data_IF_273496795734
#
_entry.id   IF_273496795734
#
_cell.length_a   1.000
_cell.length_b   1.000
_cell.length_c   1.000
_cell.angle_alpha   90.00
_cell.angle_beta   90.00
_cell.angle_gamma   90.00
#
_symmetry.space_group_name_H-M   'P 1'
#
loop_
_entity.id
_entity.type
_entity.pdbx_description
1 polymer ?
#
# COMPACT_ATOMS: atom_id res chain seq x y z
N UNK A 1 -35.76 -21.59 -17.36
CA UNK A 1 -35.94 -20.00 -17.24
C UNK A 1 -34.69 -19.40 -15.88
N UNK A 2 -33.52 -18.54 -16.56
CA UNK A 2 -32.56 -17.83 -15.65
C UNK A 2 -33.76 -16.87 -14.93
N UNK A 3 -33.82 -17.12 -13.54
CA UNK A 3 -34.37 -15.69 -13.01
C UNK A 3 -32.89 -14.44 -13.22
N UNK A 4 -33.43 -13.65 -14.09
CA UNK A 4 -32.78 -12.39 -13.90
C UNK A 4 -32.11 -12.22 -12.48
N UNK A 5 -31.14 -11.66 -11.78
CA UNK A 5 -31.40 -10.94 -10.38
C UNK A 5 -30.90 -9.13 -10.99
N UNK A 6 -31.93 -8.94 -10.41
CA UNK A 6 -32.24 -7.43 -10.75
C UNK A 6 -31.36 -6.66 -9.93
N UNK A 7 -30.54 -6.74 -8.79
CA UNK A 7 -30.48 -5.89 -7.33
C UNK A 7 -29.59 -7.14 -6.50
N UNK A 8 -28.59 -6.95 -6.47
CA UNK A 8 -27.42 -7.69 -5.13
C UNK A 8 -27.23 -6.58 -3.78
N UNK A 9 -27.53 -6.97 -2.84
CA UNK A 9 -27.46 -6.15 -1.53
C UNK A 9 -25.89 -6.47 -1.11
N UNK A 10 -25.07 -6.09 -1.07
CA UNK A 10 -23.62 -5.96 -0.92
C UNK A 10 -23.30 -5.36 0.92
N UNK A 11 -22.81 -5.40 1.94
CA UNK A 11 -22.22 -4.56 2.97
C UNK A 11 -21.19 -3.49 1.87
N UNK A 12 -20.95 -2.38 2.04
CA UNK A 12 -20.24 -1.35 1.75
C UNK A 12 -18.89 -1.66 1.64
N UNK A 13 -18.18 -1.87 0.43
CA UNK A 13 -16.48 -1.89 0.79
C UNK A 13 -15.90 -1.24 0.97
N UNK A 14 -14.53 -1.74 1.35
CA UNK A 14 -13.49 -0.87 1.57
C UNK A 14 -12.78 -0.92 0.94
N UNK A 15 -11.68 0.36 0.27
CA UNK A 15 -10.93 0.00 -0.70
C UNK A 15 -8.97 0.19 0.08
N UNK A 16 -8.39 -1.26 0.40
CA UNK A 16 -7.46 -0.91 0.93
C UNK A 16 -6.07 -0.55 0.40
N UNK A 17 -5.87 0.12 -0.69
CA UNK A 17 -4.86 0.76 -1.48
C UNK A 17 -5.50 1.74 -2.53
N UNK A 18 -5.62 3.27 -2.34
CA UNK A 18 -5.94 4.08 -2.93
C UNK A 18 -4.80 5.01 -3.42
N UNK A 19 -3.95 5.55 -4.21
CA UNK A 19 -3.19 6.59 -4.91
C UNK A 19 -4.14 8.22 -5.10
N UNK A 20 -4.81 9.09 -4.07
CA UNK A 20 -5.92 10.12 -4.41
C UNK A 20 -4.94 11.53 -4.80
N UNK A 21 -3.18 11.60 -4.92
CA UNK A 21 -2.78 12.51 -5.51
C UNK A 21 -2.62 13.35 -4.65
N UNK A 22 -2.76 14.54 -5.55
CA UNK A 22 -2.62 16.13 -5.26
C UNK A 22 -3.40 16.88 -5.94
N UNK A 23 -3.65 17.71 -6.09
CA UNK A 23 -4.63 18.79 -7.03
C UNK A 23 -5.66 18.84 -7.84
N UNK A 24 -5.49 18.47 -8.82
CA UNK A 24 -7.08 18.36 -9.85
C UNK A 24 -7.75 16.90 -9.35
N UNK A 25 -6.50 15.80 -9.32
CA UNK A 25 -6.94 14.95 -9.42
C UNK A 25 -7.02 14.01 -8.12
N UNK A 26 -7.10 14.80 -6.91
CA UNK A 26 -7.60 14.01 -5.45
C UNK A 26 -8.92 14.69 -5.74
N UNK A 27 -9.40 15.63 -6.33
CA UNK A 27 -10.69 15.60 -6.47
C UNK A 27 -11.85 14.67 -6.71
N UNK A 28 -11.13 14.53 -8.00
CA UNK A 28 -12.27 13.44 -9.19
C UNK A 28 -11.78 12.17 -8.57
N UNK A 29 -10.48 11.24 -7.98
CA UNK A 29 -10.60 10.27 -7.22
C UNK A 29 -11.19 10.19 -6.29
N UNK A 30 -11.38 11.41 -5.30
CA UNK A 30 -12.06 11.30 -3.80
C UNK A 30 -13.40 10.40 -4.34
N UNK A 31 -14.25 11.47 -5.33
CA UNK A 31 -15.05 11.61 -5.67
C UNK A 31 -15.64 10.09 -6.18
N UNK A 32 -15.17 9.67 -7.32
CA UNK A 32 -15.45 8.16 -7.19
C UNK A 32 -15.21 7.08 -6.05
N UNK A 33 -14.05 7.05 -5.24
CA UNK A 33 -13.37 6.36 -4.75
C UNK A 33 -14.97 6.40 -3.36
N UNK A 34 -14.90 7.65 -3.01
CA UNK A 34 -16.32 7.60 -1.74
C UNK A 34 -17.70 7.41 -2.31
N UNK A 35 -17.91 7.69 -3.76
CA UNK A 35 -19.26 6.80 -3.74
C UNK A 35 -19.46 5.56 -3.28
N UNK A 36 -18.64 4.45 -3.56
CA UNK A 36 -19.17 3.52 -3.60
C UNK A 36 -17.80 2.76 -2.00
N UNK A 37 -17.23 3.24 -1.85
CA UNK A 37 -16.13 2.55 -0.19
C UNK A 37 -16.50 3.46 0.31
N UNK A 38 -16.86 3.05 2.08
CA UNK A 38 -17.16 3.24 3.09
C UNK A 38 -15.64 3.84 3.60
N UNK A 39 -14.16 3.45 3.38
CA UNK A 39 -13.49 3.89 3.68
C UNK A 39 -11.87 3.40 2.81
N UNK A 40 -11.29 4.24 2.29
CA UNK A 40 -9.91 3.88 1.38
C UNK A 40 -8.66 4.07 2.45
N UNK A 41 -8.04 3.25 2.59
CA UNK A 41 -6.61 3.36 2.79
C UNK A 41 -5.82 4.35 1.62
N UNK A 42 -5.36 6.09 1.95
CA UNK A 42 -5.07 6.67 0.92
C UNK A 42 -3.40 6.29 1.27
N UNK A 43 -2.74 6.15 0.19
CA UNK A 43 -0.97 5.42 -0.15
C UNK A 43 -0.71 7.24 -0.02
N UNK A 44 0.82 7.11 1.16
CA UNK A 44 1.20 8.14 1.42
C UNK A 44 2.50 8.95 0.94
N UNK A 45 2.66 8.35 -0.48
CA UNK A 45 3.70 8.49 -2.03
C UNK A 45 2.95 9.92 -2.41
N UNK A 46 2.65 11.24 -1.95
CA UNK A 46 2.92 12.56 -2.63
C UNK A 46 3.89 12.82 -3.06
N UNK A 47 4.06 14.33 -3.62
CA UNK A 47 5.05 14.58 -4.25
C UNK A 47 5.62 14.92 -2.99
N UNK A 48 5.09 15.25 -1.75
CA UNK A 48 5.86 15.37 -0.72
C UNK A 48 5.48 14.34 0.24
N UNK A 49 6.31 13.38 0.67
CA UNK A 49 5.31 12.25 1.39
C UNK A 49 4.81 12.79 2.41
N UNK A 50 3.82 11.69 3.09
CA UNK A 50 3.38 12.13 4.32
C UNK A 50 4.13 11.19 5.57
N UNK A 51 4.91 11.79 6.02
CA UNK A 51 5.78 11.27 7.07
C UNK A 51 5.45 12.07 8.65
N UNK A 52 4.57 12.88 8.77
CA UNK A 52 4.17 13.49 10.13
C UNK A 52 2.96 13.61 10.25
N UNK A 53 2.86 13.49 11.71
CA UNK A 53 0.98 13.81 12.32
C UNK A 53 0.54 14.63 11.62
N UNK A 54 1.29 15.55 11.71
CA UNK A 54 0.11 16.96 11.35
C UNK A 54 0.16 17.10 9.19
N UNK A 55 1.16 16.30 8.32
CA UNK A 55 0.65 16.00 7.08
C UNK A 55 -0.12 15.23 7.41
N UNK A 56 -0.36 14.11 7.52
CA UNK A 56 -1.27 12.74 7.82
C UNK A 56 -2.71 13.55 8.08
N UNK A 57 -3.14 14.59 8.82
CA UNK A 57 -4.27 15.07 9.70
C UNK A 57 -4.73 15.96 8.37
N UNK A 58 -4.18 16.61 7.70
CA UNK A 58 -4.28 17.52 6.99
C UNK A 58 -4.50 16.87 5.74
N UNK A 59 -3.82 15.65 5.39
CA UNK A 59 -3.92 14.88 4.04
C UNK A 59 -5.45 14.24 3.86
N UNK A 60 -5.88 13.94 5.06
CA UNK A 60 -7.18 13.20 5.87
C UNK A 60 -8.14 14.13 5.80
N UNK A 61 -8.00 15.11 6.18
CA UNK A 61 -8.99 16.66 5.87
C UNK A 61 -8.91 16.91 4.46
N UNK A 62 -8.11 17.05 3.68
CA UNK A 62 -8.29 17.63 2.30
C UNK A 62 -8.95 16.27 1.37
N UNK A 63 -9.02 15.04 1.67
CA UNK A 63 -9.36 13.75 1.03
C UNK A 63 -10.78 13.94 1.32
N UNK A 64 -11.07 13.94 2.55
CA UNK A 64 -12.66 14.24 3.30
C UNK A 64 -13.53 15.39 2.76
N UNK A 65 -12.49 16.18 2.77
CA UNK A 65 -13.35 17.66 2.14
C UNK A 65 -13.97 17.59 0.97
N UNK A 66 -13.34 17.02 -0.15
CA UNK A 66 -13.69 16.83 -1.35
C UNK A 66 -14.78 15.82 -1.75
N UNK A 67 -14.62 14.81 -0.67
CA UNK A 67 -15.94 13.62 -0.90
C UNK A 67 -17.36 14.17 -0.91
N UNK A 68 -18.10 13.56 -2.04
CA UNK A 68 -19.54 13.91 -1.29
C UNK A 68 -20.29 12.70 -0.53
N UNK A 69 -19.40 12.58 0.03
CA UNK A 69 -20.19 11.77 1.15
C UNK A 69 -19.69 11.60 2.84
N UNK A 70 -20.89 11.87 3.31
CA UNK A 70 -20.30 12.64 4.91
C UNK A 70 -19.83 11.85 5.54
N UNK A 71 -20.20 10.22 5.40
CA UNK A 71 -19.83 8.93 5.87
C UNK A 71 -18.40 8.39 5.30
N UNK A 72 -18.02 8.68 4.33
CA UNK A 72 -16.32 8.55 3.80
C UNK A 72 -15.36 8.80 4.85
N UNK A 73 -14.81 7.64 5.07
CA UNK A 73 -13.04 8.01 5.63
C UNK A 73 -12.52 7.71 5.33
N UNK A 74 -11.22 8.43 5.14
CA UNK A 74 -9.63 8.26 4.65
C UNK A 74 -8.83 7.84 6.05
N UNK A 75 -8.37 6.75 5.81
CA UNK A 75 -7.08 6.08 6.62
C UNK A 75 -5.62 6.64 5.71
N UNK A 76 -4.96 6.74 6.39
CA UNK A 76 -3.76 7.49 6.56
C UNK A 76 -2.16 7.04 7.05
N UNK A 77 -1.72 5.79 6.63
CA UNK A 77 -0.41 4.85 6.75
C UNK A 77 0.73 6.50 6.62
N UNK A 78 1.68 6.37 7.53
CA UNK A 78 2.87 7.21 7.76
C UNK A 78 4.00 6.55 6.27
N UNK A 79 4.43 7.21 5.46
CA UNK A 79 5.42 7.26 4.35
C UNK A 79 6.42 6.81 5.46
N UNK A 80 7.47 5.65 5.30
CA UNK A 80 8.59 5.56 6.58
C UNK A 80 9.95 5.25 5.36
N UNK A 81 10.56 6.45 5.92
CA UNK A 81 11.80 6.92 5.60
C UNK A 81 13.52 6.19 6.69
N UNK A 82 14.30 6.24 5.93
CA UNK A 82 15.69 5.95 6.71
C UNK A 82 15.79 7.46 8.26
N UNK A 83 15.15 8.35 7.85
CA UNK A 83 14.85 9.85 8.85
C UNK A 83 13.64 9.87 9.47
N UNK A 84 12.87 9.17 9.47
CA UNK A 84 11.70 8.91 10.37
C UNK A 84 11.68 9.74 11.18
N UNK A 85 11.02 10.61 12.03
CA UNK A 85 10.98 11.40 13.08
C UNK A 85 9.71 10.39 14.66
N UNK A 86 10.46 9.66 15.24
CA UNK A 86 10.40 8.04 15.92
C UNK A 86 9.10 8.59 16.87
N UNK A 87 9.37 9.50 17.35
CA UNK A 87 8.51 10.43 18.74
C UNK A 87 7.28 10.76 17.69
N UNK A 88 7.23 11.90 16.64
CA UNK A 88 5.89 11.93 15.90
C UNK A 88 5.35 10.57 15.46
N UNK A 89 6.11 9.91 15.23
CA UNK A 89 5.36 8.36 14.81
C UNK A 89 4.53 8.07 15.74
N UNK A 90 5.16 7.92 16.97
CA UNK A 90 4.67 6.95 18.38
C UNK A 90 3.42 7.63 18.44
N UNK A 91 3.36 9.07 18.97
CA UNK A 91 2.69 9.76 19.00
C UNK A 91 1.29 10.01 17.79
N UNK A 92 1.74 9.94 16.92
CA UNK A 92 0.64 9.18 15.77
C UNK A 92 -0.24 8.19 15.34
N UNK A 93 0.56 7.20 15.80
CA UNK A 93 0.02 6.09 15.80
C UNK A 93 -1.21 5.26 17.54
N UNK A 94 -0.16 6.48 18.51
CA UNK A 94 -0.82 6.44 20.00
C UNK A 94 -2.42 7.21 19.36
N UNK A 95 -2.32 8.46 18.94
CA UNK A 95 -3.53 8.80 18.62
C UNK A 95 -4.57 8.49 17.68
N UNK A 96 -4.37 7.19 16.88
CA UNK A 96 -4.65 6.81 15.66
C UNK A 96 -4.73 8.00 14.59
N UNK A 97 -3.83 8.81 14.55
CA UNK A 97 -3.70 9.67 13.36
C UNK A 97 -3.14 8.78 12.02
N UNK A 98 -1.87 8.13 12.22
CA UNK A 98 -1.38 7.15 11.52
C UNK A 98 -2.25 5.87 11.76
N UNK A 99 -2.63 4.68 10.85
CA UNK A 99 -3.03 3.51 11.05
C UNK A 99 -2.08 2.38 10.73
N UNK A 100 -1.07 2.78 10.69
CA UNK A 100 0.34 2.04 10.34
C UNK A 100 1.38 2.62 9.84
N UNK A 101 2.29 1.90 9.09
CA UNK A 101 3.27 2.43 8.15
C UNK A 101 3.18 1.81 6.84
N UNK A 102 4.05 2.56 5.77
CA UNK A 102 4.17 2.26 4.84
C UNK A 102 5.66 1.95 4.04
N UNK A 103 5.92 0.70 3.90
CA UNK A 103 7.13 0.66 3.24
C UNK A 103 7.11 0.64 1.93
N UNK A 104 7.86 1.83 1.39
CA UNK A 104 8.54 1.96 -0.10
C UNK A 104 9.82 1.45 -0.42
N UNK A 105 10.94 0.31 -0.73
CA UNK A 105 12.31 0.51 -0.90
C UNK A 105 12.30 1.75 -1.85
N UNK A 106 13.61 1.86 -1.49
CA UNK A 106 13.88 3.74 -2.50
C UNK A 106 14.36 3.06 -4.15
N UNK A 107 13.53 4.47 -4.93
CA UNK A 107 13.14 4.21 -6.26
C UNK A 107 12.71 2.70 -6.72
N UNK A 108 11.90 2.03 -6.05
CA UNK A 108 10.86 0.57 -6.66
C UNK A 108 9.63 1.33 -7.01
N UNK A 109 8.89 2.66 -7.30
CA UNK A 109 7.62 2.99 -7.57
C UNK A 109 7.75 4.52 -7.67
N UNK A 110 6.72 5.06 -7.85
CA UNK A 110 6.24 6.08 -8.28
C UNK A 110 6.26 6.94 -6.85
N UNK A 111 7.34 7.83 -6.92
CA UNK A 111 7.13 8.68 -5.20
C UNK A 111 7.72 8.59 -4.33
N UNK A 112 9.22 6.96 -4.42
CA UNK A 112 9.58 6.63 -3.72
C UNK A 112 11.23 6.50 -3.51
N UNK A 113 11.49 7.87 -4.59
CA UNK A 113 13.37 8.38 -4.05
C UNK A 113 12.95 8.56 -2.42
N UNK A 114 12.31 8.93 -1.75
CA UNK A 114 12.69 8.95 -0.19
C UNK A 114 12.60 7.82 0.27
N UNK A 115 11.86 6.43 -0.19
CA UNK A 115 12.02 5.64 0.63
C UNK A 115 13.36 5.02 1.17
N UNK A 116 12.86 3.67 2.01
CA UNK A 116 14.00 3.53 2.25
C UNK A 116 15.20 2.52 2.05
N UNK A 117 16.36 2.76 2.10
CA UNK A 117 17.58 2.01 1.25
C UNK A 117 18.32 1.24 2.45
N UNK A 118 17.89 0.93 3.75
CA UNK A 118 18.50 -0.19 4.29
C UNK A 118 16.96 -0.43 5.73
N UNK A 119 16.11 -1.35 5.08
CA UNK A 119 15.55 -1.94 6.06
C UNK A 119 15.56 -2.15 7.38
N UNK A 120 16.93 -2.74 8.06
CA UNK A 120 17.43 -2.84 9.26
C UNK A 120 17.66 -1.53 9.75
N UNK A 121 17.79 -0.33 9.38
CA UNK A 121 17.95 0.96 10.05
C UNK A 121 16.12 1.45 10.55
N UNK A 122 15.07 0.87 10.12
CA UNK A 122 13.75 1.10 10.48
C UNK A 122 13.28 0.20 11.63
N UNK A 123 14.25 -1.19 11.96
CA UNK A 123 13.61 -1.51 12.65
C UNK A 123 12.90 -1.43 13.94
N UNK A 124 13.78 -0.20 14.41
CA UNK A 124 12.86 0.54 15.96
C UNK A 124 11.56 0.78 15.33
N UNK A 125 11.18 1.30 14.41
CA UNK A 125 9.65 1.52 13.72
C UNK A 125 8.46 -0.57 13.61
N UNK A 126 9.45 -1.16 13.67
CA UNK A 126 8.17 -2.19 13.22
C UNK A 126 8.46 -3.00 14.44
N UNK A 127 9.17 -2.75 15.50
CA UNK A 127 9.35 -2.63 16.91
C UNK A 127 7.70 -1.68 17.55
N UNK A 128 8.18 -0.65 17.59
CA UNK A 128 6.87 0.33 17.37
C UNK A 128 5.54 -0.10 16.70
N UNK A 129 5.16 -0.70 15.22
CA UNK A 129 4.10 -1.36 15.19
C UNK A 129 3.32 -2.53 16.06
N UNK A 130 4.95 -3.13 16.25
CA UNK A 130 4.50 -4.66 17.13
C UNK A 130 4.08 -4.49 18.44
N UNK A 131 4.18 -3.29 19.13
CA UNK A 131 4.08 -2.97 20.39
C UNK A 131 2.88 -2.28 20.50
N UNK A 132 2.15 -1.66 19.13
CA UNK A 132 0.61 -0.87 19.22
C UNK A 132 -0.07 -1.99 18.76
N UNK A 133 0.18 -3.06 17.75
CA UNK A 133 -0.58 -3.76 17.24
C UNK A 133 -0.60 -2.89 16.10
N UNK A 134 -0.01 -2.39 15.35
CA UNK A 134 -0.32 -1.76 14.10
C UNK A 134 0.13 -2.55 12.91
N UNK A 135 -0.14 -1.84 11.39
CA UNK A 135 0.27 -2.80 10.28
C UNK A 135 1.09 -2.30 9.83
N UNK A 136 1.86 -3.27 9.65
CA UNK A 136 3.01 -2.61 8.12
C UNK A 136 2.77 -2.99 6.86
N UNK A 137 2.58 -1.82 6.15
CA UNK A 137 2.01 -2.14 4.52
C UNK A 137 3.07 -1.72 4.06
N UNK A 138 3.34 -3.28 2.82
CA UNK A 138 4.86 -3.19 1.80
C UNK A 138 4.36 -3.33 0.39
N UNK A 139 5.01 -2.36 -0.03
CA UNK A 139 5.57 -2.72 -1.42
C UNK A 139 6.86 -3.05 -1.46
N UNK A 140 6.44 -4.60 -2.15
CA UNK A 140 7.39 -5.51 -2.21
C UNK A 140 7.84 -5.82 -3.32
N UNK A 141 8.65 -4.87 -3.59
CA UNK A 141 9.63 -4.81 -4.78
C UNK A 141 11.26 -3.99 -4.52
N UNK A 142 12.31 -5.20 -5.19
CA UNK A 142 13.46 -4.91 -5.69
C UNK A 142 13.84 -4.23 -6.09
N UNK A 143 14.49 -2.87 -6.34
CA UNK A 143 14.65 -2.29 -7.59
C UNK A 143 16.26 -2.21 -8.17
N UNK A 144 16.62 -3.75 -8.23
CA UNK A 144 18.23 -3.53 -8.15
C UNK A 144 18.32 -4.04 -9.81
N UNK A 145 19.58 -3.53 -10.57
CA UNK A 145 19.46 -3.40 -12.12
C UNK A 145 19.98 -5.15 -12.85
N UNK A 146 20.41 -5.85 -11.98
CA UNK A 146 20.41 -7.71 -11.65
C UNK A 146 19.51 -8.11 -11.60
N UNK A 147 18.19 -7.78 -11.32
CA UNK A 147 17.23 -8.60 -10.74
C UNK A 147 16.06 -7.99 -12.21
N UNK A 148 15.23 -9.28 -12.63
CA UNK A 148 14.41 -8.96 -14.31
C UNK A 148 12.91 -8.23 -12.88
N UNK A 149 12.62 -7.61 -13.71
CA UNK A 149 11.15 -6.80 -13.23
C UNK A 149 10.30 -7.77 -12.65
N UNK A 150 10.15 -8.88 -13.54
CA UNK A 150 9.42 -9.69 -13.02
C UNK A 150 9.30 -11.08 -11.77
N UNK A 151 11.14 -10.32 -11.62
CA UNK A 151 11.25 -11.66 -10.39
C UNK A 151 11.38 -10.15 -8.93
N UNK A 152 11.31 -9.10 -9.17
CA UNK A 152 11.49 -8.46 -7.91
C UNK A 152 11.10 -8.45 -6.73
N UNK A 153 9.63 -8.86 -6.74
CA UNK A 153 8.56 -9.19 -5.57
C UNK A 153 9.21 -10.68 -5.03
N UNK A 154 9.45 -11.69 -5.87
CA UNK A 154 10.46 -12.57 -5.58
C UNK A 154 11.51 -12.72 -4.69
N UNK A 155 12.18 -11.56 -5.13
CA UNK A 155 13.46 -11.30 -4.79
C UNK A 155 13.77 -10.52 -3.25
N UNK A 156 12.48 -9.56 -3.31
CA UNK A 156 12.06 -9.11 -1.89
C UNK A 156 11.66 -10.23 -0.88
N UNK A 157 10.62 -11.05 -1.28
CA UNK A 157 10.65 -11.51 -0.56
C UNK A 157 11.66 -12.61 0.02
N UNK A 158 12.07 -13.23 -0.56
CA UNK A 158 13.54 -13.68 0.15
C UNK A 158 14.63 -13.21 0.55
N UNK A 159 14.99 -12.20 0.18
CA UNK A 159 16.09 -11.34 0.75
C UNK A 159 15.83 -10.38 1.75
N UNK A 160 14.55 -9.90 2.21
CA UNK A 160 13.76 -8.76 3.10
C UNK A 160 12.93 -9.01 3.95
N UNK A 161 11.74 -9.15 3.56
CA UNK A 161 10.65 -9.79 3.84
C UNK A 161 10.50 -11.43 4.81
N UNK A 162 11.23 -12.18 4.68
CA UNK A 162 11.37 -13.25 5.22
C UNK A 162 12.49 -12.64 6.74
N UNK A 163 13.24 -11.87 6.40
CA UNK A 163 13.96 -11.83 8.03
C UNK A 163 13.12 -11.09 8.27
N UNK A 164 12.09 -9.93 7.98
CA UNK A 164 11.36 -8.91 8.59
C UNK A 164 11.02 -10.12 9.80
N UNK A 165 9.75 -10.90 9.26
CA UNK A 165 9.10 -12.05 9.52
C UNK A 165 9.99 -13.47 10.50
N UNK A 166 10.99 -13.21 10.71
CA UNK A 166 12.12 -13.95 11.43
C UNK A 166 12.29 -13.12 12.91
N UNK A 167 11.94 -11.50 12.38
CA UNK A 167 12.41 -10.68 13.46
C UNK A 167 11.45 -10.19 14.42
N UNK A 168 9.99 -9.99 13.60
CA UNK A 168 9.15 -9.63 14.20
C UNK A 168 7.69 -10.73 13.93
N UNK A 169 7.33 -11.48 15.03
CA UNK A 169 6.72 -12.47 14.61
C UNK A 169 5.16 -12.09 15.16
N UNK A 170 5.03 -11.57 15.70
CA UNK A 170 3.78 -10.65 15.82
C UNK A 170 3.46 -9.49 15.00
N UNK A 171 4.04 -9.45 14.17
CA UNK A 171 3.99 -7.34 13.76
C UNK A 171 3.06 -8.08 12.32
N UNK A 172 2.09 -7.52 12.38
CA UNK A 172 0.87 -7.46 11.04
C UNK A 172 1.46 -7.23 9.86
N UNK A 173 1.49 -7.77 8.92
CA UNK A 173 2.06 -7.40 7.38
C UNK A 173 1.14 -7.64 6.84
N UNK A 174 1.37 -5.96 5.69
CA UNK A 174 0.24 -6.44 4.16
C UNK A 174 1.26 -6.22 3.43
N UNK A 175 1.40 -7.22 2.54
CA UNK A 175 2.10 -7.48 0.95
C UNK A 175 0.86 -6.70 -0.20
N UNK A 176 1.46 -5.79 -0.12
CA UNK A 176 0.25 -5.25 -1.32
C UNK A 176 0.54 -5.46 -2.64
N UNK A 177 -0.46 -5.07 -3.50
CA UNK A 177 -0.86 -5.37 -4.61
C UNK A 177 -0.05 -6.91 -5.63
N UNK A 178 -0.12 -8.00 -4.40
CA UNK A 178 0.93 -8.89 -4.62
C UNK A 178 0.84 -9.32 -6.10
N UNK A 179 1.74 -10.06 -6.95
CA UNK A 179 1.72 -9.69 -8.60
C UNK A 179 2.42 -11.21 -8.99
N UNK A 180 2.95 -12.12 -7.92
CA UNK A 180 3.42 -13.24 -8.04
C UNK A 180 2.71 -14.84 -7.77
N UNK A 181 2.54 -15.85 -8.21
CA UNK A 181 2.12 -17.10 -7.52
C UNK A 181 3.01 -17.22 -6.25
N UNK A 182 4.66 -16.40 -6.42
CA UNK A 182 5.36 -16.80 -5.50
C UNK A 182 4.72 -15.71 -3.82
N UNK A 183 4.53 -14.75 -4.45
CA UNK A 183 3.88 -13.97 -3.14
C UNK A 183 2.73 -13.92 -2.61
N UNK A 184 1.66 -14.68 -3.67
CA UNK A 184 0.32 -15.75 -2.84
C UNK A 184 0.69 -16.60 -1.95
N UNK A 185 1.47 -17.57 -2.14
CA UNK A 185 2.17 -19.00 -1.47
C UNK A 185 2.67 -18.38 -0.39
N UNK A 186 3.34 -17.43 -0.21
CA UNK A 186 4.18 -16.95 0.89
C UNK A 186 3.37 -16.24 1.88
N UNK A 187 2.16 -15.51 1.42
CA UNK A 187 1.21 -15.08 2.30
C UNK A 187 0.49 -16.04 2.79
N UNK A 188 0.22 -16.99 2.10
CA UNK A 188 -0.71 -18.26 2.62
C UNK A 188 -0.13 -19.28 3.66
N UNK A 189 1.50 -19.24 3.23
CA UNK A 189 1.62 -20.37 4.48
C UNK A 189 2.45 -19.19 5.62
N UNK A 190 2.39 -17.90 5.94
CA UNK A 190 2.96 -17.45 6.58
C UNK A 190 2.06 -16.96 7.80
N UNK A 191 1.99 -16.80 8.92
CA UNK A 191 0.98 -16.08 9.81
C UNK A 191 1.58 -14.89 10.07
N UNK A 192 0.17 -13.78 10.78
CA UNK A 192 0.68 -12.81 10.62
C UNK A 192 0.70 -11.66 9.24
N UNK A 193 0.25 -12.13 8.41
CA UNK A 193 0.87 -11.82 7.04
C UNK A 193 -0.63 -11.71 5.93
N UNK A 194 -1.15 -10.71 5.60
CA UNK A 194 -1.92 -10.54 4.66
C UNK A 194 -1.63 -9.83 3.12
N UNK A 195 -2.18 -10.30 1.69
CA UNK A 195 -1.94 -9.82 0.57
C UNK A 195 -3.33 -9.02 -0.04
N UNK A 196 -2.83 -7.67 -0.57
CA UNK A 196 -3.82 -7.09 -1.27
C UNK A 196 -3.46 -7.52 -3.19
N UNK A 197 -4.90 -7.68 -3.52
CA UNK A 197 -4.48 -7.92 -4.60
C UNK A 197 -5.48 -7.18 -5.95
N UNK A 198 -4.95 -6.07 -6.60
CA UNK A 198 -5.49 -5.51 -7.66
C UNK A 198 -6.59 -5.83 -8.81
N UNK A 199 -7.65 -5.03 -9.11
CA UNK A 199 -8.04 -5.68 -10.76
C UNK A 199 -7.33 -6.10 -11.61
N UNK A 200 -6.33 -5.80 -12.05
CA UNK A 200 -5.19 -5.64 -13.13
C UNK A 200 -4.36 -6.48 -13.03
N UNK A 201 -4.23 -6.94 -11.57
CA UNK A 201 -2.91 -8.17 -11.50
C UNK A 201 -4.13 -9.18 -11.28
N UNK A 202 -5.35 -9.74 -11.23
CA UNK A 202 -6.36 -10.72 -11.84
C UNK A 202 -6.64 -10.90 -12.90
N UNK A 203 -6.61 -9.83 -14.15
CA UNK A 203 -6.83 -9.94 -15.16
C UNK A 203 -6.00 -9.74 -16.59
N UNK A 204 -5.03 -9.03 -15.96
CA UNK A 204 -4.07 -9.03 -17.12
C UNK A 204 -2.52 -10.07 -16.56
N UNK A 205 -2.09 -10.75 -17.71
CA UNK A 205 -0.57 -11.29 -17.68
C UNK A 205 0.40 -10.68 -18.07
N UNK A 206 1.75 -11.03 -18.08
CA UNK A 206 2.86 -10.50 -18.42
C UNK A 206 2.75 -10.53 -20.14
N UNK A 207 1.82 -11.66 -21.24
CA UNK A 207 1.77 -11.58 -22.34
C UNK A 207 0.85 -10.28 -22.69
N UNK A 208 0.00 -9.27 -22.17
CA UNK A 208 -1.43 -8.66 -21.89
C UNK A 208 -0.30 -7.18 -21.74
N UNK A 209 0.88 -7.46 -21.50
CA UNK A 209 1.32 -6.18 -21.44
C UNK A 209 2.76 -6.24 -22.13
N UNK A 210 3.21 -7.41 -22.54
CA UNK A 210 4.19 -7.19 -23.37
C UNK A 210 4.20 -8.37 -24.96
N UNK A 211 3.46 -7.47 -25.91
CA UNK A 211 2.93 -8.20 -27.37
C UNK A 211 4.12 -8.07 -27.49
N UNK A 212 5.09 -8.99 -28.87
CA UNK A 212 6.14 -8.42 -30.04
C UNK A 212 6.82 -7.48 -30.04
N UNK A 213 7.60 -7.97 -28.53
CA UNK A 213 8.61 -7.02 -27.67
C UNK A 213 8.45 -5.61 -27.28
N UNK A 214 6.57 -5.60 -27.94
CA UNK A 214 5.92 -3.92 -27.54
C UNK A 214 5.47 -4.02 -26.04
N UNK A 215 5.94 -2.74 -25.69
CA UNK A 215 4.80 -2.45 -24.29
C UNK A 215 3.47 -1.55 -24.65
N UNK A 216 2.76 -2.70 -24.40
CA UNK A 216 1.34 -1.91 -24.38
C UNK A 216 0.93 -1.08 -23.36
N UNK A 217 1.29 0.09 -23.18
CA UNK A 217 1.64 1.19 -22.53
C UNK A 217 -0.05 1.63 -21.47
N UNK A 218 -1.46 1.20 -22.21
CA UNK A 218 -2.44 0.81 -21.41
C UNK A 218 -2.62 -0.37 -20.52
N UNK A 219 -1.70 -1.33 -20.33
CA UNK A 219 -1.46 -2.43 -19.77
C UNK A 219 -0.14 -1.98 -18.58
N UNK A 220 0.17 -1.55 -19.50
CA UNK A 220 1.56 -1.17 -17.95
C UNK A 220 1.08 -0.72 -16.63
N UNK A 221 0.26 -1.44 -15.56
CA UNK A 221 -0.17 -1.00 -14.39
C UNK A 221 0.83 -1.67 -13.90
N UNK A 222 1.62 -0.91 -12.81
CA UNK A 222 2.79 -1.83 -11.97
C UNK A 222 2.09 -2.81 -10.32
#
# INVERSE_FOLDING_TARGET
IFKMINSIKIIQPDDWHVHFREGEMLSVVTKYSSRVNKRCIAMPNTSTPITTSIEAVNYKKLIEDNSDNDNFEALIPCYLTDSLNVADFEYALQNNIFIGGKLYPNNATTNSQFGVNDIKKIYNIFEILEKYNKTLLIHGELNRSDIDIFDREKYFIDEELQQIRKSFKDLKIVLEHVSSDYGVDFVKTNNNIAGTITPHHMLLTKKDVFRDDLVNPHHYCM
#
